data_IF_756522661081
#
_entry.id   IF_756522661081
#
_cell.length_a   1.000
_cell.length_b   1.000
_cell.length_c   1.000
_cell.angle_alpha   90.00
_cell.angle_beta   90.00
_cell.angle_gamma   90.00
#
_symmetry.space_group_name_H-M   'P 1'
#
loop_
_entity.id
_entity.type
_entity.pdbx_description
1 polymer ?
#
# COMPACT_ATOMS: atom_id res chain seq x y z
N UNK A 1 -13.40 30.41 36.00
CA UNK A 1 -11.93 30.59 36.62
C UNK A 1 -10.94 30.00 35.33
N UNK A 2 -10.61 30.64 34.21
CA UNK A 2 -9.37 30.18 33.64
C UNK A 2 -8.04 30.33 34.00
N UNK A 3 -7.62 28.92 34.08
CA UNK A 3 -6.27 28.58 34.62
C UNK A 3 -4.97 28.99 33.55
N UNK A 4 -5.08 30.20 34.14
CA UNK A 4 -3.79 31.23 32.81
C UNK A 4 -2.45 30.73 33.91
N UNK A 5 -2.09 29.75 33.56
CA UNK A 5 -0.33 29.17 34.02
C UNK A 5 0.18 30.25 33.02
N UNK A 6 0.93 31.27 33.99
CA UNK A 6 1.78 32.29 33.79
C UNK A 6 3.19 31.43 33.01
N UNK A 7 3.32 31.61 31.51
CA UNK A 7 4.25 30.99 30.98
C UNK A 7 5.57 31.75 31.22
N UNK A 8 6.70 31.20 32.02
CA UNK A 8 7.60 31.88 32.47
C UNK A 8 8.51 31.84 31.06
N UNK A 9 9.01 33.39 30.98
CA UNK A 9 9.51 34.14 29.36
C UNK A 9 10.80 33.43 29.61
N UNK A 10 11.52 32.17 29.29
CA UNK A 10 12.51 31.44 28.67
C UNK A 10 11.86 31.25 27.35
N UNK A 11 11.82 31.97 26.14
CA UNK A 11 11.79 31.18 25.13
C UNK A 11 12.64 30.51 24.54
N UNK A 12 12.95 29.66 24.90
CA UNK A 12 13.60 28.87 24.38
C UNK A 12 13.40 27.98 23.11
N UNK A 13 13.88 28.32 21.86
CA UNK A 13 14.21 28.54 20.46
C UNK A 13 13.53 26.74 20.67
N UNK A 14 12.62 26.24 19.68
CA UNK A 14 12.04 24.79 19.15
C UNK A 14 13.54 23.84 19.09
N UNK A 15 14.46 24.67 18.07
CA UNK A 15 15.51 24.31 17.19
C UNK A 15 16.67 23.97 18.76
N UNK A 16 16.69 24.41 19.90
CA UNK A 16 17.64 24.28 20.58
C UNK A 16 17.23 23.14 21.64
N UNK A 17 15.90 22.39 21.81
CA UNK A 17 15.54 21.71 22.25
C UNK A 17 15.65 20.55 20.79
N UNK A 18 15.69 20.69 20.01
CA UNK A 18 15.95 19.48 18.81
C UNK A 18 17.47 19.16 18.85
N UNK A 19 18.06 19.79 18.81
CA UNK A 19 19.43 19.47 18.90
C UNK A 19 19.94 18.69 20.28
N UNK A 20 19.15 18.94 20.70
CA UNK A 20 19.52 18.52 22.52
C UNK A 20 18.72 16.96 21.87
N UNK A 21 18.27 16.32 21.46
CA UNK A 21 17.22 15.58 20.98
C UNK A 21 18.40 14.63 21.66
N UNK A 22 19.57 13.88 21.38
CA UNK A 22 20.70 12.93 22.30
C UNK A 22 21.08 12.97 23.09
N UNK A 23 21.27 14.09 23.99
CA UNK A 23 21.32 14.37 24.93
C UNK A 23 20.45 13.79 26.19
N UNK A 24 19.08 14.27 25.72
CA UNK A 24 17.86 14.31 26.28
C UNK A 24 17.65 12.71 26.21
N UNK A 25 18.06 12.00 25.03
CA UNK A 25 17.84 10.25 25.17
C UNK A 25 18.61 9.48 26.23
N UNK A 26 19.66 10.35 26.00
CA UNK A 26 20.80 9.34 27.01
C UNK A 26 20.16 9.46 28.89
N UNK A 27 20.24 11.20 29.42
CA UNK A 27 19.20 11.53 29.99
C UNK A 27 18.13 10.36 30.58
N UNK A 28 17.50 10.18 29.61
CA UNK A 28 16.29 9.60 30.21
C UNK A 28 16.31 7.85 29.84
N UNK A 29 17.18 7.48 29.81
CA UNK A 29 18.03 5.97 29.20
C UNK A 29 17.18 5.49 28.63
N UNK A 30 16.39 6.08 27.05
CA UNK A 30 16.00 5.74 26.02
C UNK A 30 16.91 5.33 24.79
N UNK A 31 16.13 4.48 23.69
CA UNK A 31 17.39 4.89 22.80
C UNK A 31 17.18 5.42 21.36
N UNK A 32 16.17 6.06 21.71
CA UNK A 32 15.73 7.52 20.76
C UNK A 32 14.85 8.20 21.09
N UNK A 33 14.23 9.48 21.29
CA UNK A 33 13.06 9.79 21.36
C UNK A 33 12.56 10.79 20.16
N UNK A 34 11.16 10.76 20.27
CA UNK A 34 10.71 11.95 19.12
C UNK A 34 9.77 13.04 19.66
N UNK A 35 10.28 14.31 19.33
CA UNK A 35 10.07 15.41 19.56
C UNK A 35 9.30 15.96 18.29
N UNK A 36 7.77 16.56 19.30
CA UNK A 36 6.53 16.84 18.47
C UNK A 36 6.66 18.42 18.64
N UNK A 37 6.72 18.93 17.91
CA UNK A 37 6.71 20.67 18.27
C UNK A 37 5.78 21.51 16.86
N UNK A 38 4.63 22.13 17.55
CA UNK A 38 4.03 22.17 18.22
C UNK A 38 2.83 20.87 18.39
N UNK A 39 2.91 20.41 19.48
CA UNK A 39 1.38 19.66 19.55
C UNK A 39 0.48 19.89 18.97
N UNK A 40 -0.27 19.16 17.95
CA UNK A 40 -1.53 19.89 16.89
C UNK A 40 -2.38 20.45 18.04
N UNK A 41 -2.76 21.63 17.50
CA UNK A 41 -3.96 21.96 18.48
C UNK A 41 -3.76 22.72 20.33
N UNK A 42 -2.03 22.76 20.13
CA UNK A 42 -1.90 22.80 21.45
C UNK A 42 -0.31 24.02 21.15
N UNK A 43 0.23 24.70 22.35
CA UNK A 43 1.16 25.55 22.64
C UNK A 43 2.58 24.76 22.66
N UNK A 44 2.22 23.50 22.74
CA UNK A 44 2.87 22.84 23.55
C UNK A 44 3.92 21.65 23.22
N UNK A 45 5.30 21.84 23.28
CA UNK A 45 5.99 20.73 22.53
C UNK A 45 6.23 19.04 23.20
N UNK A 46 5.57 18.24 22.55
CA UNK A 46 5.65 17.48 23.04
C UNK A 46 6.56 16.24 22.99
N UNK A 47 7.37 15.41 24.02
CA UNK A 47 8.69 14.68 23.70
C UNK A 47 8.18 13.47 23.87
N UNK A 48 8.19 12.00 22.82
CA UNK A 48 7.62 11.12 23.20
C UNK A 48 8.90 9.82 23.45
N UNK A 49 8.53 9.66 24.54
CA UNK A 49 9.92 8.54 25.47
C UNK A 49 9.23 6.99 25.01
N UNK A 50 10.20 6.40 24.83
CA UNK A 50 10.17 4.88 24.30
C UNK A 50 9.45 4.11 25.47
N UNK A 51 8.73 3.27 26.12
CA UNK A 51 8.27 2.11 27.42
C UNK A 51 9.07 1.30 27.39
N UNK A 52 9.70 1.22 28.62
CA UNK A 52 11.29 0.26 28.72
C UNK A 52 10.63 -1.00 28.12
N UNK A 53 9.17 -1.55 28.48
CA UNK A 53 8.38 -2.74 27.97
C UNK A 53 7.59 -2.27 27.19
N UNK A 54 7.83 -2.75 26.12
CA UNK A 54 6.77 -2.69 25.19
C UNK A 54 5.55 -3.61 24.75
N UNK A 55 4.39 -3.22 25.22
CA UNK A 55 2.95 -3.82 24.94
C UNK A 55 2.58 -4.20 23.60
N UNK A 56 2.51 -5.50 23.41
CA UNK A 56 1.94 -5.24 21.78
C UNK A 56 0.72 -5.40 21.96
N UNK A 57 0.21 -5.03 20.43
CA UNK A 57 -0.91 -4.25 20.20
C UNK A 57 -1.44 -5.77 19.15
N UNK A 58 -2.59 -6.07 20.09
CA UNK A 58 -3.15 -7.64 19.00
C UNK A 58 -3.97 -7.21 17.79
N UNK A 59 -3.96 -7.39 16.79
CA UNK A 59 -4.84 -7.29 15.75
C UNK A 59 -6.78 -7.58 15.90
N UNK A 60 -6.78 -8.84 17.43
CA UNK A 60 -8.30 -8.70 17.89
C UNK A 60 -8.38 -7.30 18.42
N UNK A 61 -7.48 -6.98 19.19
CA UNK A 61 -7.74 -5.99 19.89
C UNK A 61 -8.36 -4.34 19.30
N UNK A 62 -7.58 -3.90 18.20
CA UNK A 62 -8.17 -3.39 17.60
C UNK A 62 -9.55 -3.58 16.27
N UNK A 63 -10.03 -4.97 16.17
CA UNK A 63 -10.96 -5.48 15.78
C UNK A 63 -11.77 -5.45 16.18
N UNK A 64 -12.28 -5.51 17.72
CA UNK A 64 -13.25 -5.34 18.46
C UNK A 64 -13.53 -3.91 18.74
N UNK A 65 -13.09 -3.23 18.78
CA UNK A 65 -13.52 -1.73 18.82
C UNK A 65 -14.62 -0.99 18.36
N UNK A 66 -15.35 -0.06 18.71
CA UNK A 66 -16.11 0.76 18.00
C UNK A 66 -15.33 0.87 16.75
N UNK A 67 -14.66 1.83 16.78
CA UNK A 67 -14.41 2.21 15.68
C UNK A 67 -14.41 1.19 14.18
N UNK A 68 -13.66 0.26 14.58
CA UNK A 68 -12.78 -0.96 13.49
C UNK A 68 -14.86 -1.24 13.48
N UNK A 69 -15.50 -1.69 14.02
CA UNK A 69 -17.02 -2.36 13.66
C UNK A 69 -17.49 -1.12 13.32
N UNK A 70 -17.97 0.00 13.78
CA UNK A 70 -18.40 1.57 12.52
C UNK A 70 -17.70 1.05 11.09
N UNK A 71 -16.66 1.55 10.69
CA UNK A 71 -16.32 1.46 9.15
C UNK A 71 -16.43 -0.08 8.85
N UNK A 72 -16.61 -0.92 9.57
CA UNK A 72 -16.91 -2.80 9.13
C UNK A 72 -18.38 -2.30 8.28
N UNK A 73 -19.64 -1.36 9.19
CA UNK A 73 -20.77 -1.45 8.67
C UNK A 73 -21.02 -1.00 7.25
N UNK A 74 -19.97 -0.30 7.18
CA UNK A 74 -19.87 0.80 5.80
C UNK A 74 -19.05 0.34 4.35
N UNK A 75 -18.13 -0.50 4.90
CA UNK A 75 -16.99 -0.64 4.20
C UNK A 75 -16.60 -2.52 3.95
N UNK A 76 -16.61 -2.90 2.95
CA UNK A 76 -15.60 -4.57 2.93
C UNK A 76 -13.96 -4.45 3.24
N UNK A 77 -13.44 -3.36 2.89
CA UNK A 77 -12.30 -3.41 2.92
C UNK A 77 -11.21 -2.59 4.06
N UNK A 78 -12.58 -2.72 5.24
CA UNK A 78 -11.28 -2.39 6.45
C UNK A 78 -10.28 -2.71 7.21
N UNK A 79 -9.38 -2.19 7.67
CA UNK A 79 -8.00 -2.24 8.07
C UNK A 79 -7.81 -2.14 9.93
N UNK A 80 -7.46 -3.39 10.25
CA UNK A 80 -7.14 -2.88 11.64
C UNK A 80 -5.36 -2.36 11.78
N UNK A 81 -5.29 -1.38 12.01
CA UNK A 81 -3.64 -0.75 11.38
C UNK A 81 -2.97 -0.90 13.14
N UNK A 82 -3.67 -0.71 13.98
CA UNK A 82 -2.93 -0.85 15.25
C UNK A 82 -3.64 0.55 16.70
N UNK A 83 -2.72 0.92 17.02
CA UNK A 83 -3.17 2.09 18.23
C UNK A 83 -1.79 2.88 17.68
N UNK A 84 -2.50 4.63 18.14
CA UNK A 84 -1.65 5.63 18.20
C UNK A 84 -0.56 5.47 19.45
N UNK A 85 0.11 6.68 19.45
CA UNK A 85 0.82 7.03 20.95
C UNK A 85 0.21 7.10 21.89
N UNK A 86 -1.11 8.04 21.90
CA UNK A 86 -1.79 8.26 22.87
C UNK A 86 -2.99 7.06 23.23
N UNK A 87 -3.17 6.17 22.42
CA UNK A 87 -4.01 4.63 22.35
C UNK A 87 -4.75 5.19 21.76
N UNK A 88 -5.02 6.12 21.31
CA UNK A 88 -6.26 6.16 20.40
C UNK A 88 -5.87 4.60 18.98
N UNK A 89 -7.21 4.53 18.40
CA UNK A 89 -7.68 3.27 17.44
C UNK A 89 -7.12 3.83 16.20
N UNK A 90 -6.03 2.93 15.55
CA UNK A 90 -5.93 3.59 14.07
C UNK A 90 -6.69 2.37 13.45
N UNK A 91 -7.52 2.83 12.44
CA UNK A 91 -8.46 1.99 11.57
C UNK A 91 -8.33 2.16 10.52
N UNK A 92 -8.43 2.12 9.14
CA UNK A 92 -8.71 2.55 7.74
C UNK A 92 -9.59 1.50 7.40
N UNK A 93 -9.82 1.78 5.89
CA UNK A 93 -10.71 1.62 4.96
C UNK A 93 -10.26 1.90 3.28
N UNK A 94 -9.34 0.73 2.92
CA UNK A 94 -8.87 0.20 1.75
C UNK A 94 -9.78 1.18 0.05
N UNK A 95 -11.26 1.04 0.72
CA UNK A 95 -12.43 1.58 -0.22
C UNK A 95 -12.28 2.94 -0.37
N UNK A 96 -11.44 3.64 0.55
CA UNK A 96 -11.28 5.20 0.36
C UNK A 96 -9.84 5.36 -0.07
N UNK A 97 -8.99 4.38 0.76
CA UNK A 97 -7.68 4.70 0.26
C UNK A 97 -7.17 3.70 -0.82
N UNK A 98 -7.57 4.00 -1.93
CA UNK A 98 -7.64 3.09 -3.08
C UNK A 98 -6.50 2.10 -2.97
N UNK A 99 -5.27 2.32 -2.79
CA UNK A 99 -3.97 1.58 -2.90
C UNK A 99 -3.31 2.32 -1.69
N UNK A 100 -2.45 1.06 -1.62
CA UNK A 100 -1.49 1.28 -0.18
C UNK A 100 -0.15 1.07 -0.58
N UNK A 101 0.61 1.90 0.11
CA UNK A 101 2.06 1.20 -0.38
C UNK A 101 2.65 1.12 1.14
N UNK A 102 3.37 0.18 1.05
CA UNK A 102 4.07 -0.22 2.65
C UNK A 102 5.83 -0.58 2.28
N UNK A 103 6.75 0.43 3.35
CA UNK A 103 7.79 0.55 3.14
C UNK A 103 8.47 0.29 4.60
N UNK A 104 9.56 -0.56 4.56
CA UNK A 104 10.51 -0.72 5.69
C UNK A 104 11.68 -1.71 5.50
N UNK A 105 12.51 -1.65 6.50
CA UNK A 105 14.01 -2.66 6.61
C UNK A 105 13.29 -4.03 7.06
N UNK A 106 13.90 -5.16 6.83
CA UNK A 106 13.88 -6.42 7.61
C UNK A 106 13.79 -6.48 9.04
N UNK A 107 13.07 -7.10 9.49
CA UNK A 107 12.52 -7.08 10.69
C UNK A 107 11.87 -5.73 11.41
N UNK A 108 11.87 -4.88 10.77
CA UNK A 108 10.72 -3.73 10.93
C UNK A 108 9.26 -3.78 11.74
N UNK A 109 8.61 -4.93 11.37
CA UNK A 109 7.27 -5.15 11.45
C UNK A 109 6.20 -4.95 9.57
N UNK A 110 7.03 -4.86 8.57
CA UNK A 110 6.74 -4.45 7.47
C UNK A 110 5.65 -6.16 6.95
N UNK A 111 6.27 -6.83 7.14
CA UNK A 111 5.39 -8.60 6.80
C UNK A 111 4.23 -8.82 7.60
N UNK A 112 4.74 -8.59 8.90
CA UNK A 112 3.49 -8.53 9.99
C UNK A 112 2.36 -7.75 9.74
N UNK A 113 2.52 -6.13 9.07
CA UNK A 113 1.89 -5.65 8.93
C UNK A 113 0.89 -5.91 7.66
N UNK A 114 1.30 -6.34 6.47
CA UNK A 114 0.94 -7.04 5.38
C UNK A 114 -0.13 -8.66 5.76
N UNK A 115 0.13 -8.98 6.44
CA UNK A 115 -0.68 -10.00 6.84
C UNK A 115 -2.09 -9.93 8.01
N UNK A 116 -1.88 -8.31 8.83
CA UNK A 116 -2.65 -7.71 9.75
C UNK A 116 -3.98 -7.21 8.77
N UNK A 117 -3.51 -6.75 7.34
CA UNK A 117 -3.91 -5.56 6.41
C UNK A 117 -5.38 -7.29 5.96
N UNK A 118 -4.27 -7.96 5.11
CA UNK A 118 -5.26 -9.39 4.70
C UNK A 118 -6.19 -9.80 6.06
N UNK A 119 -5.07 -10.62 7.02
CA UNK A 119 -5.76 -11.10 8.00
C UNK A 119 -7.85 -10.12 8.13
N UNK A 120 -7.41 -8.70 8.33
CA UNK A 120 -8.52 -8.03 8.71
C UNK A 120 -9.96 -8.02 7.36
N UNK A 121 -9.24 -8.39 6.13
CA UNK A 121 -10.15 -8.42 5.12
C UNK A 121 -10.90 -9.84 5.33
N UNK A 122 -10.14 -10.91 5.32
CA UNK A 122 -10.32 -12.56 5.10
C UNK A 122 -11.21 -12.72 6.27
N UNK A 123 -10.90 -11.73 7.46
CA UNK A 123 -12.07 -12.27 8.94
C UNK A 123 -13.46 -11.94 8.74
N UNK A 124 -13.52 -11.10 7.65
CA UNK A 124 -14.84 -10.50 8.10
C UNK A 124 -15.62 -10.59 6.37
N UNK A 125 -15.01 -10.73 5.22
CA UNK A 125 -15.28 -10.72 4.05
C UNK A 125 -15.21 -12.38 3.77
N UNK A 126 -16.35 -12.95 2.68
CA UNK A 126 -16.53 -13.79 2.04
C UNK A 126 -15.79 -13.83 0.62
N UNK A 127 -15.85 -14.83 0.20
CA UNK A 127 -15.05 -14.73 -1.14
C UNK A 127 -15.62 -14.30 -1.97
N UNK A 128 -17.04 -14.19 -2.07
CA UNK A 128 -18.23 -13.17 -2.53
C UNK A 128 -17.97 -11.55 -2.31
N UNK A 129 -17.56 -11.40 -1.16
CA UNK A 129 -17.08 -9.96 -0.77
C UNK A 129 -15.92 -9.50 -1.52
N UNK A 130 -14.90 -10.00 -1.31
CA UNK A 130 -13.44 -10.02 -1.61
C UNK A 130 -12.86 -11.34 -2.15
N UNK A 131 -12.13 -10.97 -3.40
CA UNK A 131 -11.14 -12.11 -4.11
C UNK A 131 -9.94 -11.51 -3.90
N UNK A 132 -8.56 -11.93 -3.56
CA UNK A 132 -7.14 -11.52 -3.80
C UNK A 132 -6.32 -12.59 -4.86
N UNK A 133 -5.15 -11.71 -5.32
CA UNK A 133 -4.09 -11.99 -5.66
C UNK A 133 -3.11 -11.95 -5.10
N UNK A 134 -1.82 -13.22 -4.48
CA UNK A 134 -0.71 -12.83 -3.83
C UNK A 134 0.24 -12.64 -4.23
N UNK A 135 1.18 -11.81 -4.63
CA UNK A 135 2.58 -12.22 -5.37
C UNK A 135 3.73 -12.12 -4.12
N UNK A 136 4.45 -13.14 -4.12
CA UNK A 136 5.22 -13.70 -2.82
C UNK A 136 6.42 -14.17 -3.97
N UNK A 137 7.38 -13.15 -4.33
CA UNK A 137 8.76 -13.79 -5.26
C UNK A 137 9.94 -14.21 -4.43
N UNK A 138 9.67 -14.01 -2.60
CA UNK A 138 10.51 -14.92 -1.85
C UNK A 138 9.89 -16.14 -1.09
N UNK A 139 8.63 -16.18 -1.61
CA UNK A 139 7.97 -17.49 -1.09
C UNK A 139 7.71 -17.79 0.66
N UNK A 140 7.90 -16.59 1.26
CA UNK A 140 7.78 -16.44 2.63
C UNK A 140 6.52 -16.08 3.45
N UNK A 141 6.37 -14.80 2.78
CA UNK A 141 5.15 -14.33 3.56
C UNK A 141 3.84 -14.73 3.53
N UNK A 142 3.46 -14.81 1.75
CA UNK A 142 2.11 -14.89 1.78
C UNK A 142 1.96 -16.59 1.01
N UNK A 143 2.90 -17.08 0.74
CA UNK A 143 2.85 -18.24 0.43
C UNK A 143 1.95 -19.57 1.55
N UNK A 144 1.51 -19.14 3.35
CA UNK A 144 1.11 -19.74 4.02
C UNK A 144 -0.68 -19.65 3.70
N UNK A 145 -0.79 -18.60 2.77
CA UNK A 145 -2.56 -18.45 2.14
C UNK A 145 -3.26 -19.20 1.32
N UNK A 146 -2.30 -20.17 0.60
CA UNK A 146 -2.32 -20.91 -0.65
C UNK A 146 -3.18 -22.39 0.23
N UNK A 147 -4.84 -21.90 -0.93
CA UNK A 147 -5.81 -22.48 -0.76
C UNK A 147 -6.92 -22.59 0.13
N UNK A 148 -6.90 -21.26 0.17
CA UNK A 148 -7.96 -20.43 1.10
C UNK A 148 -9.00 -19.98 -0.43
N UNK A 149 -10.20 -20.06 -0.20
CA UNK A 149 -11.38 -19.86 -0.99
C UNK A 149 -11.21 -18.18 -1.55
N UNK A 150 -10.54 -17.06 -0.85
CA UNK A 150 -10.44 -15.67 -1.57
C UNK A 150 -9.57 -15.96 -2.69
N UNK A 151 -8.56 -16.36 -2.93
CA UNK A 151 -7.47 -16.99 -3.56
C UNK A 151 -8.00 -16.95 -5.59
N UNK A 152 -7.85 -15.89 -6.63
CA UNK A 152 -8.07 -16.30 -7.51
C UNK A 152 -7.69 -17.44 -8.35
N UNK A 153 -6.49 -17.46 -7.99
CA UNK A 153 -5.06 -17.87 -8.27
C UNK A 153 -3.72 -18.16 -6.89
N UNK A 154 -3.74 -19.32 -7.13
CA UNK A 154 -2.57 -19.92 -6.23
C UNK A 154 -1.51 -18.62 -6.37
N UNK A 155 -0.81 -18.56 -5.00
CA UNK A 155 -0.16 -17.32 -4.63
C UNK A 155 1.38 -17.57 -5.75
N UNK A 156 1.78 -16.07 -6.34
CA UNK A 156 2.60 -16.33 -7.54
C UNK A 156 3.64 -16.02 -6.73
N UNK A 157 4.25 -16.95 -7.45
CA UNK A 157 5.95 -16.68 -7.10
C UNK A 157 6.67 -16.05 -8.17
N UNK A 158 6.37 -16.29 -9.20
CA UNK A 158 7.49 -16.40 -10.32
C UNK A 158 7.12 -14.90 -11.15
N UNK A 159 7.87 -14.14 -11.28
CA UNK A 159 7.85 -12.55 -11.94
C UNK A 159 6.76 -12.84 -12.70
N UNK A 160 7.31 -13.45 -14.51
CA UNK A 160 6.55 -13.66 -15.25
C UNK A 160 4.75 -13.97 -15.03
N UNK A 161 4.52 -14.36 -14.15
CA UNK A 161 3.21 -14.88 -13.56
C UNK A 161 2.38 -13.61 -12.81
N UNK A 162 3.09 -12.84 -12.47
CA UNK A 162 3.06 -11.91 -11.87
C UNK A 162 2.71 -10.65 -13.11
N UNK A 163 3.39 -10.16 -13.55
CA UNK A 163 3.31 -9.33 -14.98
C UNK A 163 1.91 -10.30 -15.61
N UNK A 164 1.90 -11.12 -15.92
CA UNK A 164 0.49 -11.70 -16.31
C UNK A 164 -0.59 -11.79 -15.53
N UNK A 165 -0.40 -11.61 -13.94
CA UNK A 165 -1.64 -11.43 -13.88
C UNK A 165 -2.19 -10.27 -13.27
N UNK A 166 -0.94 -9.35 -13.15
CA UNK A 166 -1.28 -7.79 -12.99
C UNK A 166 -2.05 -6.97 -14.56
N UNK A 167 -1.46 -8.07 -15.77
CA UNK A 167 -1.92 -7.45 -17.08
C UNK A 167 -3.82 -8.42 -17.20
N UNK A 168 -3.84 -9.24 -16.35
CA UNK A 168 -5.23 -9.68 -16.39
C UNK A 168 -6.33 -8.92 -16.00
N UNK A 169 -5.69 -8.49 -14.80
CA UNK A 169 -6.24 -7.60 -13.85
C UNK A 169 -6.39 -6.01 -14.40
N UNK A 170 -6.25 -5.62 -15.27
CA UNK A 170 -6.25 -4.57 -16.40
C UNK A 170 -7.13 -4.96 -16.99
N UNK A 171 -7.80 -6.30 -18.11
CA UNK A 171 -8.66 -6.24 -18.70
C UNK A 171 -9.99 -6.77 -17.78
N UNK A 172 -9.49 -7.23 -16.44
CA UNK A 172 -10.99 -7.51 -15.64
C UNK A 172 -11.39 -5.77 -15.36
N UNK A 173 -10.65 -4.84 -14.84
CA UNK A 173 -11.09 -3.70 -14.76
C UNK A 173 -11.77 -3.18 -15.96
N UNK A 174 -11.41 -2.67 -16.86
CA UNK A 174 -12.10 -2.53 -18.18
C UNK A 174 -13.15 -3.36 -18.28
N UNK A 175 -13.43 -4.43 -18.36
CA UNK A 175 -14.35 -5.29 -18.49
C UNK A 175 -15.63 -4.87 -17.17
N UNK A 176 -15.12 -4.62 -15.62
CA UNK A 176 -15.81 -4.11 -15.12
C UNK A 176 -16.50 -2.70 -15.31
N UNK A 177 -15.73 -1.93 -16.34
CA UNK A 177 -16.26 -0.51 -16.54
C UNK A 177 -17.45 -0.37 -17.25
N UNK A 178 -17.54 -1.43 -18.75
CA UNK A 178 -18.17 -1.73 -19.62
C UNK A 178 -19.45 -2.21 -18.66
N UNK A 179 -19.47 -2.96 -17.81
CA UNK A 179 -20.47 -3.61 -16.73
C UNK A 179 -20.97 -2.65 -16.13
N UNK A 180 -20.31 -1.84 -15.56
CA UNK A 180 -21.04 -0.31 -14.90
C UNK A 180 -21.49 0.41 -15.39
N UNK A 181 -20.96 0.84 -17.03
CA UNK A 181 -21.69 1.71 -17.42
C UNK A 181 -23.00 1.39 -18.03
N UNK A 182 -23.08 -0.02 -18.66
CA UNK A 182 -24.21 -1.00 -18.60
C UNK A 182 -25.61 -0.49 -17.70
N UNK A 183 -25.20 -0.70 -16.51
CA UNK A 183 -25.63 -0.91 -15.31
C UNK A 183 -26.04 0.48 -15.26
N UNK A 184 -25.35 1.67 -15.83
CA UNK A 184 -25.37 2.70 -15.47
C UNK A 184 -24.93 3.10 -13.76
N UNK A 185 -24.00 2.72 -13.31
CA UNK A 185 -24.00 2.71 -12.27
C UNK A 185 -22.17 3.10 -12.63
N UNK A 186 -21.79 4.46 -11.84
CA UNK A 186 -20.35 5.05 -11.45
C UNK A 186 -19.37 4.71 -10.53
N UNK A 187 -20.02 3.64 -9.80
CA UNK A 187 -18.53 2.54 -8.95
C UNK A 187 -19.08 1.00 -8.54
N UNK A 188 -18.69 0.29 -8.08
CA UNK A 188 -18.69 -1.10 -7.84
C UNK A 188 -19.71 -1.17 -6.28
N UNK A 189 -19.93 0.39 -5.43
CA UNK A 189 -20.89 -0.26 -4.64
C UNK A 189 -22.18 0.15 -5.25
N UNK A 190 -22.20 1.22 -6.05
CA UNK A 190 -23.91 1.35 -6.45
C UNK A 190 -24.11 0.55 -8.01
N UNK A 191 -23.18 -0.25 -8.38
CA UNK A 191 -23.05 -1.84 -9.14
C UNK A 191 -23.70 -2.38 -8.01
N UNK A 192 -23.61 -2.89 -6.98
CA UNK A 192 -23.43 -4.44 -6.49
C UNK A 192 -25.09 -4.11 -5.23
N UNK A 193 -24.96 -2.47 -5.05
CA UNK A 193 -26.35 -2.41 -4.80
C UNK A 193 -27.58 -3.40 -5.25
N UNK A 194 -28.37 -3.46 -4.02
CA UNK A 194 -30.05 -4.14 -4.71
C UNK A 194 -29.90 -5.61 -5.69
N UNK A 195 -28.37 -5.88 -6.15
CA UNK A 195 -28.37 -7.06 -6.68
C UNK A 195 -28.17 -8.07 -6.15
N UNK A 196 -28.84 -9.61 -6.61
CA UNK A 196 -27.95 -10.65 -6.13
C UNK A 196 -27.47 -11.32 -5.94
N UNK A 197 -26.09 -12.16 -4.98
CA UNK A 197 -25.24 -12.36 -4.58
C UNK A 197 -24.30 -12.73 -5.62
N UNK A 198 -24.88 -14.14 -6.88
CA UNK A 198 -24.62 -14.00 -7.75
C UNK A 198 -24.30 -13.23 -8.98
N UNK A 199 -24.87 -12.14 -8.90
CA UNK A 199 -24.50 -11.36 -9.80
C UNK A 199 -23.42 -9.72 -9.47
N UNK A 200 -23.28 -9.84 -8.51
CA UNK A 200 -22.69 -8.61 -7.49
C UNK A 200 -20.75 -9.21 -8.27
N UNK A 201 -20.25 -8.31 -8.19
CA UNK A 201 -18.73 -7.99 -8.45
C UNK A 201 -18.13 -8.02 -7.11
N UNK A 202 -17.27 -9.16 -7.26
CA UNK A 202 -16.61 -8.97 -5.74
C UNK A 202 -15.55 -7.93 -5.62
N UNK A 203 -14.86 -7.36 -4.80
CA UNK A 203 -13.71 -6.50 -4.47
C UNK A 203 -12.71 -7.37 -5.06
N UNK A 204 -11.57 -6.84 -5.66
CA UNK A 204 -10.46 -7.04 -5.46
C UNK A 204 -9.50 -6.70 -5.14
N UNK A 205 -8.35 -7.35 -4.19
CA UNK A 205 -7.38 -7.05 -3.18
C UNK A 205 -5.89 -7.64 -3.80
N UNK A 206 -5.04 -6.46 -4.60
CA UNK A 206 -3.76 -7.18 -5.48
C UNK A 206 -2.57 -6.92 -4.25
N UNK A 207 -2.25 -8.01 -3.55
CA UNK A 207 -1.19 -8.16 -2.31
C UNK A 207 0.22 -8.47 -3.44
N UNK A 208 1.16 -7.46 -3.08
CA UNK A 208 2.40 -7.89 -3.69
C UNK A 208 3.48 -7.60 -2.35
N UNK A 209 4.16 -8.71 -2.02
CA UNK A 209 5.07 -8.47 -0.48
C UNK A 209 6.30 -7.90 -0.95
N UNK A 210 6.94 -8.00 -2.17
CA UNK A 210 8.24 -7.87 -2.65
C UNK A 210 8.25 -6.71 -3.94
N UNK A 211 7.93 -5.28 -3.99
CA UNK A 211 7.53 -5.03 -5.46
C UNK A 211 9.04 -4.55 -5.89
N UNK A 212 10.39 -4.69 -5.38
CA UNK A 212 11.78 -4.39 -5.47
C UNK A 212 11.99 -5.65 -6.77
N UNK A 213 11.89 -7.08 -6.10
CA UNK A 213 12.29 -8.28 -7.07
C UNK A 213 11.42 -8.44 -8.26
N UNK A 214 10.20 -7.60 -8.46
CA UNK A 214 9.45 -7.60 -9.42
C UNK A 214 9.93 -6.41 -10.09
N UNK A 215 10.22 -5.66 -10.21
CA UNK A 215 11.17 -4.56 -10.66
C UNK A 215 12.67 -4.69 -11.12
N UNK A 216 13.18 -5.26 -10.27
CA UNK A 216 14.46 -5.68 -10.62
C UNK A 216 14.11 -7.05 -12.09
N UNK A 217 13.23 -7.19 -12.38
CA UNK A 217 13.08 -8.27 -13.25
C UNK A 217 12.28 -7.41 -14.30
N UNK A 218 11.22 -7.00 -14.11
CA UNK A 218 10.34 -6.35 -15.08
C UNK A 218 9.92 -5.34 -14.86
N UNK A 219 10.61 -4.06 -14.50
CA UNK A 219 9.98 -2.87 -14.11
C UNK A 219 9.71 -2.03 -15.05
N UNK A 220 9.24 -1.84 -16.59
CA UNK A 220 8.82 -1.13 -17.28
C UNK A 220 7.26 -2.03 -17.05
N UNK A 221 6.49 -3.36 -17.25
CA UNK A 221 5.69 -4.12 -17.17
C UNK A 221 5.14 -3.90 -15.74
N UNK A 222 5.68 -3.90 -14.68
CA UNK A 222 5.20 -3.90 -13.67
C UNK A 222 4.64 -2.51 -13.54
N UNK A 223 6.15 -1.60 -13.33
CA UNK A 223 4.90 -0.08 -12.89
C UNK A 223 3.78 0.42 -13.73
N UNK A 224 4.28 -0.01 -15.03
CA UNK A 224 2.81 0.39 -16.22
C UNK A 224 1.50 0.24 -15.61
N UNK A 225 1.92 -1.58 -15.26
CA UNK A 225 0.66 -2.22 -14.87
C UNK A 225 0.00 -1.72 -12.96
N UNK A 226 0.81 -1.77 -12.53
CA UNK A 226 0.64 -0.90 -10.97
C UNK A 226 -0.35 0.41 -11.50
N UNK A 227 0.60 1.65 -11.68
CA UNK A 227 0.33 2.76 -12.30
C UNK A 227 -0.99 2.61 -12.77
N UNK A 228 -1.74 1.96 -14.36
CA UNK A 228 -2.29 1.81 -14.84
C UNK A 228 -3.46 1.34 -13.84
N UNK A 229 -3.59 0.40 -13.04
CA UNK A 229 -4.44 -0.22 -12.21
C UNK A 229 -4.90 0.93 -10.56
N UNK A 230 -3.73 1.46 -10.48
CA UNK A 230 -3.88 2.42 -9.31
C UNK A 230 -4.25 3.75 -9.97
N UNK A 231 -4.45 4.25 -11.04
CA UNK A 231 -5.11 5.33 -11.54
C UNK A 231 -6.62 5.06 -11.88
N UNK A 232 -6.94 3.73 -12.44
CA UNK A 232 -8.51 3.57 -12.31
C UNK A 232 -9.43 2.68 -11.65
N UNK A 233 -8.54 1.87 -10.48
CA UNK A 233 -8.76 0.18 -10.09
C UNK A 233 -10.15 0.99 -9.09
N UNK A 234 -10.05 2.09 -8.26
CA UNK A 234 -10.83 2.37 -7.51
C UNK A 234 -12.61 2.08 -7.61
N UNK A 235 -12.82 2.90 -8.88
CA UNK A 235 -13.91 2.88 -9.22
C UNK A 235 -14.54 1.33 -9.22
N UNK A 236 -13.93 0.75 -9.83
CA UNK A 236 -14.16 -1.11 -10.29
C UNK A 236 -14.04 -1.66 -9.24
N UNK A 237 -13.59 -1.23 -8.07
CA UNK A 237 -13.14 -2.12 -7.18
C UNK A 237 -11.88 -2.68 -6.46
N UNK A 238 -11.00 -2.18 -7.66
CA UNK A 238 -9.72 -3.34 -7.42
C UNK A 238 -9.03 -2.15 -7.03
N UNK A 239 -8.42 -2.91 -5.69
CA UNK A 239 -7.17 -1.90 -4.82
C UNK A 239 -5.61 -2.96 -4.79
N UNK A 240 -4.80 -2.33 -4.81
CA UNK A 240 -3.55 -2.81 -4.62
C UNK A 240 -2.67 -2.79 -3.36
N UNK A 241 -2.20 -3.29 -2.41
CA UNK A 241 -1.76 -3.69 -1.26
C UNK A 241 -0.04 -3.90 -2.00
N UNK A 242 0.95 -3.11 -1.92
CA UNK A 242 2.36 -3.02 -2.34
C UNK A 242 2.68 -3.16 -1.80
N UNK A 243 4.03 -3.45 -1.14
CA UNK A 243 5.16 -3.81 0.03
C UNK A 243 6.91 -3.86 -0.23
N UNK A 244 8.02 -2.85 0.25
CA UNK A 244 9.00 -3.33 -0.30
C UNK A 244 9.89 -3.03 1.07
N UNK A 245 10.70 -3.56 0.93
CA UNK A 245 11.93 -3.52 2.15
C UNK A 245 13.71 -2.74 1.18
N UNK A 246 13.17 -2.32 -0.12
CA UNK A 246 14.12 -1.11 -0.82
C UNK A 246 13.14 0.08 -0.33
N UNK A 247 13.46 1.15 0.12
CA UNK A 247 13.39 2.12 -0.39
C UNK A 247 13.46 3.11 -0.88
N UNK A 248 14.20 2.37 -2.05
CA UNK A 248 15.07 3.28 -3.01
C UNK A 248 14.18 4.29 -4.53
N UNK A 249 14.62 5.31 -4.72
CA UNK A 249 14.03 6.14 -5.69
C UNK A 249 13.80 5.21 -7.07
N UNK A 250 14.36 4.08 -7.53
CA UNK A 250 14.26 3.18 -8.38
C UNK A 250 12.86 1.95 -8.11
N UNK A 251 12.77 1.82 -7.19
CA UNK A 251 11.55 1.28 -6.59
C UNK A 251 10.13 1.61 -6.43
N UNK A 252 10.62 2.92 -5.58
CA UNK A 252 9.24 3.45 -5.10
C UNK A 252 9.67 5.16 -6.35
N UNK A 253 9.03 4.88 -7.84
CA UNK A 253 9.04 6.13 -8.49
C UNK A 253 8.33 7.07 -7.91
N UNK A 254 8.90 8.37 -8.89
CA UNK A 254 7.89 9.35 -8.33
C UNK A 254 6.53 8.86 -9.38
N UNK A 255 6.67 7.88 -10.14
CA UNK A 255 4.83 7.80 -10.62
C UNK A 255 4.10 6.96 -9.79
N UNK A 256 4.84 6.07 -8.90
CA UNK A 256 4.12 4.98 -8.11
C UNK A 256 3.44 5.77 -6.92
N UNK A 257 4.52 6.95 -6.56
CA UNK A 257 3.81 7.63 -5.19
C UNK A 257 2.96 8.44 -5.61
N UNK A 258 2.77 8.80 -6.83
CA UNK A 258 1.67 9.96 -6.95
C UNK A 258 0.49 9.30 -7.52
N UNK A 259 0.09 7.73 -7.24
CA UNK A 259 -0.96 7.12 -7.51
C UNK A 259 -1.22 6.31 -5.91
N UNK A 260 -0.16 6.81 -5.46
CA UNK A 260 -0.81 5.50 -3.66
C UNK A 260 -0.28 6.61 -2.97
N UNK A 261 -1.54 7.35 -2.44
CA UNK A 261 -1.95 8.90 -1.75
C UNK A 261 -1.44 8.15 -0.41
N UNK A 262 -1.80 7.04 -0.16
CA UNK A 262 -2.01 6.44 1.47
C UNK A 262 -0.64 5.10 1.55
N UNK A 263 0.06 5.50 3.12
CA UNK A 263 1.54 5.34 3.06
C UNK A 263 1.76 4.82 4.14
N UNK A 264 2.56 3.72 4.56
CA UNK A 264 2.64 3.16 5.63
C UNK A 264 4.80 3.27 5.46
N UNK A 265 5.26 3.74 6.62
CA UNK A 265 6.93 3.20 6.61
C UNK A 265 7.11 2.81 8.10
N UNK A 266 7.79 1.74 8.18
CA UNK A 266 8.14 1.62 9.08
C UNK A 266 9.70 1.64 9.41
N UNK A 267 10.32 0.89 10.69
CA UNK A 267 11.75 1.57 10.44
C UNK A 267 12.47 1.58 9.00
N UNK A 268 13.59 2.59 9.00
CA UNK A 268 14.14 2.64 7.92
C UNK A 268 15.45 2.85 8.10
N UNK A 269 17.14 2.74 7.22
CA UNK A 269 17.77 3.20 7.95
C UNK A 269 18.32 4.46 7.62
N UNK A 270 17.77 5.25 6.52
CA UNK A 270 18.24 6.44 6.81
C UNK A 270 16.84 7.60 6.65
N UNK A 271 17.28 9.06 6.74
CA UNK A 271 16.80 10.29 6.39
C UNK A 271 16.17 9.44 4.89
N UNK A 272 16.92 9.73 3.94
CA UNK A 272 16.69 9.59 2.78
C UNK A 272 15.56 8.55 1.97
N UNK A 273 15.67 7.36 2.76
CA UNK A 273 14.88 6.33 2.79
C UNK A 273 13.50 6.51 3.10
N UNK A 274 13.20 7.62 4.49
CA UNK A 274 12.36 8.00 5.12
C UNK A 274 11.70 8.98 3.93
N UNK A 275 12.32 9.68 3.07
CA UNK A 275 11.89 10.71 2.53
C UNK A 275 11.20 10.33 0.98
N UNK A 276 11.93 9.14 0.63
CA UNK A 276 11.89 8.06 -0.42
C UNK A 276 10.00 7.90 -0.52
N UNK A 277 10.23 7.44 0.73
CA UNK A 277 8.60 6.88 1.35
C UNK A 277 7.65 7.58 1.57
N UNK A 278 8.00 8.77 2.85
CA UNK A 278 6.89 9.19 3.39
C UNK A 278 6.56 10.95 2.35
N UNK A 279 7.93 11.18 1.66
CA UNK A 279 8.14 12.67 1.69
C UNK A 279 8.44 13.40 2.31
N UNK A 280 8.71 12.74 3.45
CA UNK A 280 8.76 13.45 5.20
C UNK A 280 10.30 12.72 5.86
N UNK A 281 10.92 13.12 6.63
CA UNK A 281 11.64 12.56 7.82
C UNK A 281 10.59 12.00 8.99
N UNK A 282 11.37 11.05 9.52
CA UNK A 282 11.12 10.54 10.87
C UNK A 282 11.07 9.16 10.96
N UNK A 283 10.81 8.38 10.09
CA UNK A 283 10.96 6.60 9.83
C UNK A 283 11.95 6.36 10.17
N UNK A 284 13.29 7.16 9.96
CA UNK A 284 14.71 6.60 10.75
C UNK A 284 14.65 6.56 12.43
N UNK A 285 13.78 6.87 12.59
CA UNK A 285 13.61 7.62 14.20
C UNK A 285 12.80 6.06 14.61
N UNK A 286 12.05 5.30 14.13
CA UNK A 286 11.17 4.50 14.45
C UNK A 286 11.89 3.71 15.03
N UNK A 287 11.34 2.53 16.04
CA UNK A 287 11.69 1.63 17.01
C UNK A 287 11.52 0.23 16.40
N UNK A 288 11.58 0.19 15.49
CA UNK A 288 11.00 -1.56 15.01
C UNK A 288 9.89 -2.36 16.09
N UNK A 289 9.90 -3.34 15.45
CA UNK A 289 8.83 -4.31 15.70
C UNK A 289 7.25 -3.75 16.04
N UNK A 290 7.21 -3.35 14.71
CA UNK A 290 5.57 -2.97 14.22
C UNK A 290 5.45 -1.30 14.35
N UNK A 291 6.42 -0.78 15.19
CA UNK A 291 6.56 0.96 15.19
C UNK A 291 6.63 1.27 13.73
N UNK A 292 5.05 2.24 13.34
CA UNK A 292 5.18 2.93 12.07
C UNK A 292 5.02 4.21 12.21
N UNK A 293 5.29 4.72 10.90
CA UNK A 293 4.41 6.06 10.39
C UNK A 293 3.01 5.62 9.06
N UNK A 294 2.02 6.51 9.57
CA UNK A 294 0.79 5.89 8.91
C UNK A 294 0.48 7.37 7.72
N UNK A 295 0.44 7.65 6.59
CA UNK A 295 -0.15 8.82 6.20
C UNK A 295 -0.97 8.17 5.41
N UNK A 296 -2.52 8.92 5.89
CA UNK A 296 -3.58 8.88 5.12
C UNK A 296 -3.73 10.00 4.07
N UNK A 297 -4.36 9.61 2.87
CA UNK A 297 -4.63 10.31 1.78
C UNK A 297 -4.73 11.97 1.88
N UNK A 298 -5.88 11.75 3.12
CA UNK A 298 -6.35 13.06 3.57
C UNK A 298 -5.36 14.36 4.30
N UNK A 299 -4.27 13.73 5.00
CA UNK A 299 -3.49 14.75 5.87
C UNK A 299 -2.15 14.42 5.30
N UNK A 300 -1.35 15.35 5.22
CA UNK A 300 0.10 15.33 4.55
C UNK A 300 1.05 15.00 5.99
N UNK A 301 0.28 15.12 6.98
CA UNK A 301 0.99 14.61 8.02
C UNK A 301 1.29 13.26 8.82
N UNK A 302 2.35 12.36 8.57
CA UNK A 302 2.12 11.18 8.65
C UNK A 302 1.55 11.25 10.38
N UNK A 303 0.97 10.02 10.75
CA UNK A 303 0.88 9.61 12.52
C UNK A 303 1.56 9.08 13.05
N UNK A 304 2.21 8.42 13.80
CA UNK A 304 2.82 7.46 14.64
C UNK A 304 2.00 6.57 15.29
N UNK A 305 1.81 5.37 14.77
CA UNK A 305 1.28 4.04 15.13
C UNK A 305 1.98 2.62 15.51
N UNK A 306 1.59 2.09 16.83
CA UNK A 306 2.24 1.34 17.16
C UNK A 306 1.27 0.01 16.20
N UNK A 307 1.92 -0.50 15.23
CA UNK A 307 1.36 -1.85 14.56
C UNK A 307 0.55 -3.20 14.71
N UNK A 308 -0.62 -3.39 14.72
CA UNK A 308 -1.53 -4.42 14.82
C UNK A 308 -0.55 -5.82 14.49
N UNK A 309 -0.30 -6.74 15.75
CA UNK A 309 0.40 -7.42 15.68
C UNK A 309 -0.55 -8.97 15.09
N UNK A 310 -0.31 -9.79 14.22
CA UNK A 310 -0.91 -11.61 13.78
C UNK A 310 0.27 -12.03 13.89
N UNK A 311 0.00 -13.05 15.07
CA UNK A 311 1.18 -14.26 14.79
C UNK A 311 0.80 -15.29 13.73
N UNK A 312 2.02 -16.08 13.48
CA UNK A 312 1.99 -16.97 12.46
C UNK A 312 0.97 -18.32 12.91
N UNK A 313 0.76 -18.69 14.33
CA UNK A 313 -0.26 -19.34 14.37
C UNK A 313 -1.80 -18.85 13.98
N UNK A 314 -1.85 -18.28 14.56
CA UNK A 314 -3.39 -17.29 14.14
C UNK A 314 -3.50 -17.18 12.59
N UNK A 315 -2.66 -17.30 11.73
CA UNK A 315 -2.93 -17.02 10.33
C UNK A 315 -2.93 -18.83 10.17
N UNK A 316 -2.05 -19.14 10.76
CA UNK A 316 -2.30 -21.02 10.31
C UNK A 316 -4.18 -21.45 10.39
N UNK A 317 -4.71 -20.72 11.76
CA UNK A 317 -5.97 -21.04 12.17
C UNK A 317 -6.63 -20.36 11.37
N UNK A 318 -6.83 -19.38 11.31
CA UNK A 318 -7.37 -18.81 9.97
C UNK A 318 -7.43 -19.16 8.58
N UNK A 319 -6.13 -19.58 7.94
CA UNK A 319 -6.12 -20.66 6.56
C UNK A 319 -6.91 -21.75 7.07
N UNK A 320 -6.95 -22.54 8.22
CA UNK A 320 -7.37 -23.38 8.41
C UNK A 320 -8.62 -23.65 8.38
N UNK A 321 -9.28 -22.77 9.31
CA UNK A 321 -10.58 -22.54 9.52
C UNK A 321 -11.51 -22.00 7.59
N UNK A 322 -10.60 -21.17 7.04
CA UNK A 322 -10.95 -21.23 5.51
C UNK A 322 -11.13 -22.04 4.81
N UNK A 323 -9.69 -22.94 4.54
CA UNK A 323 -10.05 -24.28 3.75
C UNK A 323 -10.81 -24.95 4.22
N UNK A 324 -11.44 -25.30 5.62
CA UNK A 324 -12.53 -26.30 5.97
C UNK A 324 -14.45 -25.88 5.54
N UNK A 325 -14.29 -24.44 5.08
CA UNK A 325 -15.78 -23.72 4.29
C UNK A 325 -16.16 -24.77 2.89
N UNK A 326 -16.90 -25.12 2.93
CA UNK A 326 -17.74 -25.74 2.18
C UNK A 326 -18.63 -24.99 1.57
N UNK A 327 -18.15 -24.04 0.51
CA UNK A 327 -19.47 -23.28 -0.55
C UNK A 327 -19.77 -22.82 -1.42
N UNK A 328 -20.32 -22.52 -2.53
CA UNK A 328 -20.05 -22.26 -3.61
C UNK A 328 -19.20 -20.87 -4.03
N UNK A 329 -18.45 -20.98 -4.91
CA UNK A 329 -17.37 -20.13 -5.38
C UNK A 329 -18.14 -18.70 -5.82
N UNK A 330 -17.82 -17.51 -6.03
CA UNK A 330 -17.95 -17.04 -7.01
C UNK A 330 -17.17 -16.76 -8.72
N UNK A 331 -18.33 -16.70 -9.82
CA UNK A 331 -17.66 -17.09 -11.10
C UNK A 331 -16.28 -16.50 -11.53
N UNK A 332 -15.58 -17.88 -11.63
CA UNK A 332 -13.65 -17.61 -11.65
C UNK A 332 -13.93 -16.30 -12.91
N UNK A 333 -12.98 -15.47 -12.02
CA UNK A 333 -12.31 -14.13 -12.94
C UNK A 333 -11.10 -14.86 -13.73
N UNK A 334 -11.25 -14.60 -15.02
CA UNK A 334 -10.17 -15.84 -16.12
C UNK A 334 -8.92 -14.41 -15.90
N UNK A 335 -8.20 -15.38 -15.72
CA UNK A 335 -6.42 -15.10 -16.12
C UNK A 335 -5.98 -15.38 -17.55
N UNK A 336 -6.70 -15.72 -18.40
CA UNK A 336 -6.29 -15.69 -20.06
C UNK A 336 -6.30 -14.30 -20.09
N UNK A 337 -4.91 -13.45 -20.90
CA UNK A 337 -5.42 -12.16 -21.79
C UNK A 337 -5.92 -12.52 -23.05
N UNK A 338 -6.85 -12.40 -23.27
CA UNK A 338 -7.85 -12.20 -24.57
C UNK A 338 -6.55 -11.38 -25.62
N UNK A 339 -5.59 -11.86 -26.59
CA UNK A 339 -4.97 -11.15 -27.60
C UNK A 339 -5.32 -10.18 -28.36
N UNK A 340 -7.05 -9.90 -28.09
CA UNK A 340 -8.38 -9.48 -29.20
C UNK A 340 -8.50 -8.22 -28.44
N UNK A 341 -8.05 -7.52 -27.05
CA UNK A 341 -8.24 -6.23 -26.44
C UNK A 341 -7.12 -5.66 -26.75
N UNK A 342 -6.11 -5.38 -27.46
CA UNK A 342 -5.68 -3.92 -27.63
C UNK A 342 -6.71 -2.98 -27.42
N UNK A 343 -6.29 -2.29 -26.33
CA UNK A 343 -7.07 -1.25 -25.87
C UNK A 343 -6.86 -0.22 -26.80
N UNK A 344 -7.59 0.30 -27.39
CA UNK A 344 -7.70 1.82 -28.23
C UNK A 344 -7.06 2.83 -27.42
N UNK A 345 -5.76 2.71 -27.23
CA UNK A 345 -4.93 3.92 -26.43
C UNK A 345 -3.32 3.53 -26.07
N UNK A 346 -3.08 1.94 -27.40
CA UNK A 346 -1.60 3.03 -27.41
C UNK A 346 -1.44 3.72 -28.48
N UNK A 347 -1.33 5.46 -28.16
CA UNK A 347 -0.23 5.89 -28.42
C UNK A 347 0.53 5.25 -29.83
N UNK A 348 0.26 5.69 -31.09
CA UNK A 348 0.89 5.00 -31.77
C UNK A 348 2.22 5.41 -32.04
N UNK A 349 2.73 4.81 -31.32
CA UNK A 349 4.23 4.17 -31.19
C UNK A 349 5.09 3.12 -31.94
N UNK A 350 4.14 2.75 -33.08
CA UNK A 350 3.88 1.81 -34.06
C UNK A 350 3.30 2.35 -35.41
N UNK A 351 3.23 3.96 -35.30
CA UNK A 351 4.00 4.63 -36.34
C UNK A 351 5.25 3.90 -36.81
N UNK A 352 5.42 3.23 -38.10
CA UNK A 352 7.03 3.53 -38.70
C UNK A 352 7.26 5.03 -38.69
N UNK A 353 8.25 5.15 -37.42
CA UNK A 353 8.69 6.83 -37.87
C UNK A 353 9.37 7.27 -39.40
N UNK A 354 7.98 7.82 -40.11
CA UNK A 354 8.66 8.23 -41.52
C UNK A 354 9.88 8.99 -41.87
N UNK A 355 10.45 9.43 -40.23
CA UNK A 355 11.66 10.24 -40.08
C UNK A 355 12.95 9.19 -39.92
N UNK A 356 12.66 7.83 -39.23
CA UNK A 356 13.35 6.77 -39.16
C UNK A 356 14.10 6.53 -40.21
N UNK A 357 13.63 6.09 -41.44
CA UNK A 357 14.08 5.31 -42.76
C UNK A 357 14.69 6.72 -42.76
N UNK A 358 14.14 8.10 -43.15
CA UNK A 358 14.98 9.22 -43.77
C UNK A 358 16.39 9.22 -42.83
N UNK A 359 16.32 9.32 -41.58
CA UNK A 359 17.93 9.03 -40.78
C UNK A 359 18.57 8.18 -41.30
N UNK A 360 18.04 6.70 -41.46
CA UNK A 360 18.90 5.34 -41.75
C UNK A 360 19.54 5.83 -43.70
N UNK A 361 18.50 6.21 -44.54
CA UNK A 361 19.32 6.74 -45.58
C UNK A 361 20.07 7.94 -45.73
N UNK A 362 20.21 8.98 -44.76
CA UNK A 362 21.01 10.03 -44.31
C UNK A 362 21.98 8.60 -43.42
N UNK A 363 22.23 8.16 -42.75
CA UNK A 363 23.32 7.26 -42.27
C UNK A 363 24.66 6.30 -43.14
N UNK A 364 23.32 6.55 -44.36
CA UNK A 364 23.80 5.16 -45.11
C UNK A 364 24.94 6.12 -46.10
N UNK A 365 24.57 7.48 -46.23
CA UNK A 365 25.15 8.27 -47.46
C UNK A 365 26.10 9.43 -46.37
N UNK A 366 26.09 9.38 -45.41
CA UNK A 366 27.50 9.96 -44.80
C UNK A 366 28.18 9.80 -43.85
N UNK A 367 29.63 9.53 -43.98
CA UNK A 367 30.10 8.89 -42.94
C UNK A 367 29.86 9.16 -41.66
N UNK A 368 29.96 10.84 -41.58
CA UNK A 368 29.68 10.92 -39.75
C UNK A 368 27.92 12.33 -40.24
N UNK A 369 27.16 12.01 -39.40
CA UNK A 369 26.04 12.63 -38.95
C UNK A 369 26.28 13.41 -37.36
N UNK A 370 25.82 14.86 -38.00
CA UNK A 370 25.63 15.99 -36.89
C UNK A 370 24.25 15.74 -36.25
N UNK A 371 24.31 15.84 -34.98
CA UNK A 371 22.71 16.26 -34.95
C UNK A 371 21.83 17.60 -35.40
N UNK A 372 22.83 18.57 -35.76
CA UNK A 372 21.87 19.77 -37.04
C UNK A 372 20.98 18.81 -38.63
N UNK A 373 22.18 18.03 -38.35
CA UNK A 373 21.79 17.08 -40.17
C UNK A 373 20.33 16.43 -39.80
N UNK A 374 20.41 15.57 -38.66
CA UNK A 374 19.16 14.91 -38.60
C UNK A 374 17.65 15.79 -38.26
N UNK A 375 17.78 16.97 -37.49
CA UNK A 375 16.63 17.78 -36.74
C UNK A 375 16.66 18.70 -38.36
N UNK A 376 16.93 18.47 -39.50
CA UNK A 376 15.90 19.40 -40.88
C UNK A 376 15.32 17.99 -41.81
#
# INVERSE_FOLDING_TARGET
>A
ILDRRIEDKTRVKIDSIVAREKDLALALAAPSLRIEAPIPGTSLVGIEVPNPKSMGVSLRSVMETVDFRALRSKSKLVLGLGKGSGGDVAVADLGRMPHLLIAGSTGSGKSVCINSVIASIIMHNSPWDTRIIMIDPKRVELTPYNGIPHLIVPVIVEVEAAVKALKAMIQEMLRRYKRMEEASARNIDIYNKDRPLSERMPFIVIAVDELADLMMAASYDIEHSIIRLAQLGRATGIHLVVATQRPSVDVVTGLIKANFPSRISFAVASQVDSRTILDAVGAEKLLGKGDMLFQPPDTPKPRRIQGAFISDNEIADLVSYWKGQNGPLPAIISMDIDNEERAPNSLNLEQEDELLEKAWELATKYSRISTSLLQR
#
